data_IF_470051933298
#
_entry.id   IF_470051933298
#
_cell.length_a   1.000
_cell.length_b   1.000
_cell.length_c   1.000
_cell.angle_alpha   90.00
_cell.angle_beta   90.00
_cell.angle_gamma   90.00
#
_symmetry.space_group_name_H-M   'P 1'
#
loop_
_entity.id
_entity.type
_entity.pdbx_description
1 polymer ?
#
# COMPACT_ATOMS: atom_id res chain seq x y z
N UNK A 1 -2.61 -2.51 -22.18
CA UNK A 1 -2.73 -0.95 -22.80
C UNK A 1 -4.02 -0.94 -21.87
N UNK A 2 -4.26 0.40 -20.72
CA UNK A 2 -5.24 0.65 -20.44
C UNK A 2 -6.43 1.00 -21.90
N UNK A 3 -7.67 1.13 -21.59
CA UNK A 3 -8.16 2.09 -22.45
C UNK A 3 -8.36 3.48 -22.18
N UNK A 4 -8.21 4.79 -23.04
CA UNK A 4 -8.06 5.63 -22.88
C UNK A 4 -9.52 6.00 -21.74
N UNK A 5 -10.96 5.55 -22.06
CA UNK A 5 -12.08 5.31 -21.72
C UNK A 5 -12.23 5.41 -20.07
N UNK A 6 -10.93 4.52 -19.73
CA UNK A 6 -10.67 4.05 -18.33
C UNK A 6 -10.11 4.83 -17.62
N UNK A 7 -8.83 5.73 -18.11
CA UNK A 7 -8.17 6.74 -17.67
C UNK A 7 -9.13 7.83 -17.17
N UNK A 8 -10.00 8.20 -18.49
CA UNK A 8 -10.84 9.23 -18.36
C UNK A 8 -11.65 9.06 -17.36
N UNK A 9 -12.54 7.90 -17.18
CA UNK A 9 -13.44 7.60 -15.79
C UNK A 9 -12.75 7.75 -14.23
N UNK A 10 -11.45 6.88 -14.53
CA UNK A 10 -10.65 7.31 -13.17
C UNK A 10 -10.15 8.29 -12.92
N UNK A 11 -9.58 9.29 -13.86
CA UNK A 11 -9.21 10.52 -13.68
C UNK A 11 -10.48 11.49 -12.93
N UNK A 12 -11.84 10.99 -13.45
CA UNK A 12 -12.53 11.92 -13.41
C UNK A 12 -13.47 11.57 -12.03
N UNK A 13 -13.47 10.39 -11.58
CA UNK A 13 -13.66 9.88 -9.97
C UNK A 13 -12.30 10.20 -8.70
N UNK A 14 -11.10 10.49 -9.62
CA UNK A 14 -10.41 11.72 -8.26
C UNK A 14 -10.39 12.36 -8.44
N UNK A 15 -10.45 13.40 -9.65
CA UNK A 15 -11.53 14.97 -9.43
C UNK A 15 -12.31 14.99 -8.48
N UNK A 16 -13.84 13.92 -8.30
CA UNK A 16 -14.74 13.97 -7.97
C UNK A 16 -14.16 14.07 -5.83
N UNK A 17 -13.55 13.03 -6.25
CA UNK A 17 -13.16 12.81 -4.46
C UNK A 17 -12.67 13.65 -4.10
N UNK A 18 -11.27 14.15 -4.61
CA UNK A 18 -10.49 15.64 -4.39
C UNK A 18 -11.58 16.66 -4.57
N UNK A 19 -12.50 17.42 -5.11
CA UNK A 19 -13.37 18.19 -4.36
C UNK A 19 -14.16 18.00 -3.27
N UNK A 20 -15.00 16.72 -3.29
CA UNK A 20 -14.90 16.44 -2.06
C UNK A 20 -14.51 16.36 -0.62
N UNK A 21 -13.08 16.00 -0.74
CA UNK A 21 -12.32 15.57 0.24
C UNK A 21 -11.63 17.21 0.57
N UNK A 22 -11.90 18.51 -0.20
CA UNK A 22 -10.66 19.22 0.38
C UNK A 22 -9.65 19.62 -0.14
N UNK A 23 -9.31 18.84 -1.31
CA UNK A 23 -8.04 19.01 -2.44
C UNK A 23 -8.08 20.48 -3.28
N UNK A 24 -9.25 21.24 -3.01
CA UNK A 24 -9.39 22.18 -3.84
C UNK A 24 -7.84 23.08 -3.94
N UNK A 25 -6.76 22.49 -3.37
CA UNK A 25 -5.27 23.65 -3.91
C UNK A 25 -4.62 22.55 -5.03
N UNK A 26 -4.88 21.48 -4.95
CA UNK A 26 -4.47 20.52 -6.14
C UNK A 26 -4.97 21.25 -7.65
N UNK A 27 -6.35 21.34 -7.42
CA UNK A 27 -6.44 21.72 -8.67
C UNK A 27 -6.30 23.20 -9.41
N UNK A 28 -5.21 23.91 -8.63
CA UNK A 28 -4.94 25.44 -8.80
C UNK A 28 -3.73 25.36 -9.20
N UNK A 29 -2.97 23.99 -8.35
CA UNK A 29 -1.29 24.03 -9.18
C UNK A 29 -1.01 23.51 -10.54
N UNK A 30 0.13 24.17 -11.25
CA UNK A 30 0.31 24.16 -12.21
C UNK A 30 1.43 22.87 -12.12
N UNK A 31 1.17 21.58 -12.81
CA UNK A 31 2.27 20.50 -12.99
C UNK A 31 2.95 20.44 -14.17
N UNK A 32 4.36 20.17 -14.25
CA UNK A 32 4.85 19.84 -15.25
C UNK A 32 4.80 19.15 -16.47
N UNK A 33 4.68 17.77 -15.41
CA UNK A 33 4.12 16.27 -15.93
C UNK A 33 2.90 15.50 -15.20
N UNK A 34 2.69 14.02 -15.85
CA UNK A 34 1.91 13.23 -15.35
C UNK A 34 2.18 12.85 -14.21
N UNK A 35 3.67 12.69 -14.30
CA UNK A 35 4.12 11.64 -12.78
C UNK A 35 4.05 12.89 -11.98
N UNK A 36 4.11 14.34 -11.66
CA UNK A 36 4.02 15.76 -10.47
C UNK A 36 2.76 15.52 -10.04
N UNK A 37 1.65 15.58 -11.03
CA UNK A 37 0.23 15.42 -10.75
C UNK A 37 0.29 14.03 -9.72
N UNK A 38 0.50 13.22 -10.34
CA UNK A 38 -0.08 11.60 -9.81
C UNK A 38 0.76 11.49 -8.18
N UNK A 39 2.15 12.16 -7.92
CA UNK A 39 2.78 12.41 -6.89
C UNK A 39 1.83 13.38 -5.90
N UNK A 40 1.70 14.23 -6.53
CA UNK A 40 1.06 15.23 -5.59
C UNK A 40 -0.54 14.97 -4.89
N UNK A 41 -1.12 14.08 -5.84
CA UNK A 41 -2.37 13.43 -5.45
C UNK A 41 -1.74 12.52 -4.28
N UNK A 42 -1.35 11.79 -4.42
CA UNK A 42 -0.98 10.57 -3.53
C UNK A 42 -0.11 11.10 -1.98
N UNK A 43 0.68 11.80 -2.41
CA UNK A 43 1.22 12.66 -1.04
C UNK A 43 -0.05 13.33 -0.20
N UNK A 44 -0.59 13.72 -0.97
CA UNK A 44 -1.94 14.20 -0.40
C UNK A 44 -2.90 13.16 0.32
N UNK A 45 -3.28 12.08 -0.54
CA UNK A 45 -3.75 11.03 -0.31
C UNK A 45 -3.56 10.20 1.39
N UNK A 46 -2.00 10.19 0.84
CA UNK A 46 -1.51 9.32 2.46
C UNK A 46 -1.70 9.94 3.38
N UNK A 47 -0.87 11.65 3.32
CA UNK A 47 -1.01 12.21 4.31
C UNK A 47 -2.53 12.31 5.41
N UNK A 48 -3.54 12.38 4.16
CA UNK A 48 -5.02 12.16 4.97
C UNK A 48 -5.47 10.65 5.55
N UNK A 49 -4.45 9.61 5.01
CA UNK A 49 -4.93 8.40 5.22
C UNK A 49 -4.13 7.62 6.71
N UNK A 50 -2.64 8.65 7.02
CA UNK A 50 -2.11 8.59 7.77
C UNK A 50 -2.93 9.32 8.81
N UNK A 51 -3.71 10.21 8.97
CA UNK A 51 -4.40 10.86 10.20
C UNK A 51 -5.06 10.29 10.57
N UNK A 52 -5.81 9.18 10.01
CA UNK A 52 -7.02 8.23 10.25
C UNK A 52 -6.43 6.83 11.15
N UNK A 53 -4.91 6.48 10.71
CA UNK A 53 -3.99 5.57 10.77
C UNK A 53 -4.09 4.46 9.29
N UNK A 54 -2.95 3.89 9.60
CA UNK A 54 -2.62 2.89 8.16
C UNK A 54 -3.59 1.94 8.43
N UNK A 55 -4.11 1.18 7.61
CA UNK A 55 -5.35 -0.18 7.42
C UNK A 55 -4.51 -0.90 8.40
N UNK A 56 -4.99 -2.04 8.56
CA UNK A 56 -4.44 -2.91 8.76
C UNK A 56 -5.02 -4.67 8.53
N UNK A 57 -4.50 -5.56 8.05
CA UNK A 57 -5.07 -7.02 8.25
C UNK A 57 -4.51 -7.85 8.39
N UNK A 58 -5.20 -8.87 9.28
CA UNK A 58 -4.59 -10.12 9.73
C UNK A 58 -4.30 -10.90 8.52
N UNK A 59 -2.46 -11.12 8.55
CA UNK A 59 -1.95 -12.05 7.91
C UNK A 59 -1.49 -13.28 8.66
N UNK A 60 -1.28 -14.63 8.13
CA UNK A 60 -1.12 -15.33 8.59
C UNK A 60 0.00 -15.63 8.27
N UNK A 61 1.11 -16.48 9.49
CA UNK A 61 2.23 -16.67 9.48
C UNK A 61 2.32 -18.06 10.34
N UNK A 62 4.08 -18.76 9.56
CA UNK A 62 4.18 -20.04 9.51
C UNK A 62 5.72 -19.97 10.29
N UNK A 63 6.04 -20.03 11.14
CA UNK A 63 7.22 -20.30 11.97
C UNK A 63 8.12 -20.92 13.10
N UNK A 64 9.37 -20.87 12.69
CA UNK A 64 9.44 -21.96 13.85
C UNK A 64 9.78 -21.22 15.08
N UNK A 65 9.16 -21.45 16.49
CA UNK A 65 9.05 -20.50 17.80
C UNK A 65 9.70 -21.59 18.84
N UNK A 66 9.88 -21.19 19.94
CA UNK A 66 10.64 -21.79 20.82
C UNK A 66 9.29 -21.65 22.10
N UNK A 67 8.11 -20.72 21.78
CA UNK A 67 7.04 -20.79 22.51
C UNK A 67 6.17 -21.02 21.79
N UNK A 68 4.81 -21.73 22.23
CA UNK A 68 3.51 -21.77 21.64
C UNK A 68 2.99 -20.32 20.92
N UNK A 69 2.63 -20.00 19.81
CA UNK A 69 1.59 -19.33 19.09
C UNK A 69 1.33 -20.00 18.23
N UNK A 70 -0.47 -19.60 18.55
CA UNK A 70 -1.25 -20.04 17.72
C UNK A 70 -1.50 -21.41 17.35
N UNK A 71 -1.82 -22.19 16.43
CA UNK A 71 -1.60 -23.16 15.62
C UNK A 71 -1.00 -23.98 15.51
N UNK A 72 -0.39 -25.18 16.37
CA UNK A 72 1.08 -26.26 15.93
C UNK A 72 0.60 -26.97 14.53
N UNK A 73 1.67 -26.83 13.90
CA UNK A 73 1.97 -27.59 12.82
C UNK A 73 2.36 -29.10 13.19
N UNK A 74 1.77 -29.97 13.62
CA UNK A 74 2.67 -30.77 13.87
C UNK A 74 3.61 -31.60 12.98
N UNK A 75 2.96 -31.71 11.46
CA UNK A 75 3.65 -32.45 10.85
C UNK A 75 4.93 -31.62 9.79
N UNK A 76 5.34 -30.22 9.89
CA UNK A 76 6.06 -29.73 9.53
C UNK A 76 6.88 -29.52 10.55
N UNK A 77 6.43 -29.56 12.23
CA UNK A 77 7.40 -29.67 13.43
C UNK A 77 7.97 -31.03 13.36
N UNK A 78 7.44 -31.90 12.72
CA UNK A 78 8.22 -33.78 12.92
C UNK A 78 9.31 -33.69 11.61
N UNK A 79 8.74 -33.05 10.36
CA UNK A 79 9.56 -33.14 9.20
C UNK A 79 11.28 -32.49 9.40
N UNK A 80 11.05 -31.50 9.88
CA UNK A 80 11.80 -30.07 10.44
C UNK A 80 12.88 -30.56 11.13
N UNK A 81 12.39 -31.69 12.43
CA UNK A 81 12.77 -32.14 13.36
C UNK A 81 13.05 -31.20 14.47
N UNK A 82 12.27 -29.54 14.16
CA UNK A 82 12.09 -28.79 15.28
C UNK A 82 12.01 -29.09 16.81
N UNK A 83 11.29 -29.95 17.21
CA UNK A 83 11.28 -30.69 18.95
C UNK A 83 12.56 -30.71 19.45
N UNK A 84 13.57 -31.05 18.33
CA UNK A 84 14.64 -31.43 18.84
C UNK A 84 15.62 -30.27 19.56
N UNK A 85 15.37 -29.26 18.58
CA UNK A 85 15.92 -28.09 18.84
C UNK A 85 14.82 -27.08 19.97
N UNK A 86 14.14 -27.43 20.65
CA UNK A 86 12.70 -27.07 21.74
C UNK A 86 12.05 -26.39 20.89
N UNK A 87 12.04 -26.45 19.37
CA UNK A 87 11.10 -25.38 19.04
C UNK A 87 10.04 -26.13 18.38
N UNK A 88 8.63 -25.42 17.85
CA UNK A 88 7.52 -25.97 17.15
C UNK A 88 7.27 -25.11 15.82
N UNK A 89 7.08 -25.39 14.26
CA UNK A 89 6.09 -24.66 14.14
C UNK A 89 4.97 -24.64 14.11
N UNK A 90 4.74 -23.27 14.27
CA UNK A 90 3.82 -22.32 14.52
C UNK A 90 3.00 -21.67 13.45
N UNK A 91 1.35 -22.08 13.43
CA UNK A 91 0.45 -21.02 12.28
C UNK A 91 -0.21 -19.84 13.07
N UNK A 92 0.17 -18.89 12.72
CA UNK A 92 -0.69 -17.86 13.81
C UNK A 92 -1.38 -16.37 13.06
N UNK A 93 -2.30 -15.73 12.47
CA UNK A 93 -2.24 -14.58 12.58
C UNK A 93 -1.88 -13.08 13.18
N UNK A 94 -1.76 -12.38 12.16
CA UNK A 94 -0.63 -11.13 12.95
C UNK A 94 -1.70 -9.84 12.43
N UNK A 95 -2.05 -9.17 13.28
CA UNK A 95 -3.13 -8.08 12.58
C UNK A 95 -2.05 -7.06 12.18
N UNK A 96 -1.30 -6.66 11.26
CA UNK A 96 -0.08 -6.25 10.61
C UNK A 96 -0.56 -4.96 9.92
N UNK A 97 0.16 -3.80 9.69
CA UNK A 97 0.03 -2.82 8.68
C UNK A 97 0.80 -2.77 7.16
N UNK A 98 1.16 -4.33 7.30
CA UNK A 98 2.28 -4.69 6.16
C UNK A 98 1.24 -5.26 5.21
N UNK A 99 -0.07 -4.60 5.13
CA UNK A 99 -1.13 -5.68 4.42
C UNK A 99 -0.94 -4.91 2.68
N UNK A 100 -1.66 -5.55 1.91
CA UNK A 100 -1.39 -5.84 0.94
C UNK A 100 -1.55 -4.32 -0.29
N UNK A 101 -2.59 -3.37 -0.03
CA UNK A 101 -2.93 -2.18 0.00
C UNK A 101 -1.68 -1.35 0.67
N UNK A 102 -1.00 -1.36 1.60
CA UNK A 102 -0.01 -0.76 2.30
C UNK A 102 1.55 -0.82 0.76
N UNK A 103 1.49 -2.04 0.99
CA UNK A 103 2.62 -2.59 -0.26
C UNK A 103 2.76 -2.28 -1.13
N UNK A 104 1.30 -2.02 -1.85
CA UNK A 104 1.38 -1.30 -3.31
C UNK A 104 1.56 0.33 -3.31
N UNK A 105 1.18 1.28 -1.88
CA UNK A 105 1.08 2.50 -1.82
C UNK A 105 2.83 2.32 -1.38
N UNK A 106 3.32 1.83 -0.98
CA UNK A 106 4.75 1.62 -1.00
C UNK A 106 6.06 1.57 -2.20
N UNK A 107 5.41 0.42 -2.40
CA UNK A 107 6.28 0.54 -3.72
C UNK A 107 5.74 1.33 -5.23
N UNK A 108 4.57 2.00 -4.91
CA UNK A 108 4.43 2.88 -5.68
C UNK A 108 5.28 4.06 -5.76
N UNK A 109 5.14 4.81 -4.47
CA UNK A 109 5.90 5.71 -4.12
C UNK A 109 7.71 5.66 -4.33
N UNK A 110 8.20 4.70 -4.64
CA UNK A 110 9.30 3.89 -4.81
C UNK A 110 9.75 4.05 -5.97
N UNK A 111 8.76 3.96 -7.33
CA UNK A 111 8.85 4.31 -8.36
C UNK A 111 8.91 5.87 -8.57
N UNK A 112 7.95 6.26 -7.67
CA UNK A 112 8.15 8.13 -8.08
C UNK A 112 9.13 8.79 -7.67
N UNK A 113 9.46 8.26 -7.00
CA UNK A 113 10.87 8.72 -6.30
C UNK A 113 12.10 8.66 -7.10
N UNK A 114 11.89 7.89 -8.17
CA UNK A 114 12.92 7.48 -9.52
C UNK A 114 12.76 8.94 -10.88
N UNK A 115 11.19 8.68 -10.66
CA UNK A 115 10.74 9.90 -12.06
C UNK A 115 10.99 11.09 -11.66
N UNK A 116 11.06 12.01 -12.64
CA UNK A 116 11.30 12.94 -12.62
C UNK A 116 10.27 13.93 -12.29
N UNK A 117 10.27 14.25 -11.25
CA UNK A 117 9.51 15.10 -10.19
C UNK A 117 10.31 15.78 -9.15
N UNK A 118 9.41 17.51 -8.99
CA UNK A 118 10.45 18.07 -8.00
C UNK A 118 11.16 17.25 -6.52
N UNK A 119 12.00 18.30 -6.85
CA UNK A 119 12.83 17.56 -5.37
C UNK A 119 12.06 18.05 -3.79
N UNK A 120 11.37 18.91 -3.71
CA UNK A 120 10.18 19.49 -2.63
C UNK A 120 9.49 17.97 -2.57
N UNK A 121 8.75 17.56 -3.70
CA UNK A 121 7.91 16.51 -3.90
C UNK A 121 8.33 15.23 -3.29
N UNK A 122 10.07 14.84 -3.62
CA UNK A 122 10.46 13.91 -3.46
C UNK A 122 10.46 13.83 -1.85
N UNK A 123 10.96 15.13 -1.54
CA UNK A 123 11.26 15.25 0.01
C UNK A 123 9.65 15.00 0.79
N UNK A 124 8.61 15.59 0.58
CA UNK A 124 7.41 14.72 1.09
C UNK A 124 7.34 13.92 1.38
N UNK A 125 7.45 13.31 0.22
CA UNK A 125 7.17 11.49 -0.10
C UNK A 125 8.52 10.74 0.82
N UNK A 126 9.48 11.38 0.80
CA UNK A 126 10.04 10.77 1.61
C UNK A 126 9.65 10.53 3.21
N UNK A 127 9.12 11.93 3.58
CA UNK A 127 8.58 12.08 5.13
C UNK A 127 7.98 11.43 5.51
N UNK A 128 6.95 11.12 4.68
CA UNK A 128 5.48 9.91 4.26
C UNK A 128 5.85 8.86 4.38
N UNK A 129 6.83 7.99 3.97
CA UNK A 129 7.26 6.72 3.73
C UNK A 129 8.24 6.52 5.05
N UNK A 130 8.67 7.56 5.96
CA UNK A 130 8.86 6.69 7.72
C UNK A 130 7.82 6.23 8.51
N UNK A 131 6.69 6.69 7.60
CA UNK A 131 5.60 5.85 8.19
C UNK A 131 5.29 4.67 8.32
N UNK A 132 5.83 4.01 6.59
CA UNK A 132 5.46 3.17 6.06
C UNK A 132 7.25 1.57 6.47
N UNK A 133 7.66 2.40 7.57
CA UNK A 133 8.90 1.45 7.59
C UNK A 133 8.35 -0.26 7.91
N UNK A 134 7.34 -0.60 8.57
CA UNK A 134 7.16 -1.53 8.85
C UNK A 134 6.33 -2.40 7.43
N UNK A 135 6.27 -1.90 6.40
CA UNK A 135 5.44 -2.27 5.42
C UNK A 135 6.69 -2.48 4.29
N UNK A 136 6.90 -3.45 4.15
CA UNK A 136 7.53 -4.69 2.89
C UNK A 136 7.20 -3.90 1.70
N UNK A 137 7.91 -3.68 0.36
CA UNK A 137 7.61 -3.92 -1.10
C UNK A 137 6.97 -4.76 -1.66
N UNK A 138 5.98 -4.73 -2.79
CA UNK A 138 5.88 -5.78 -3.39
C UNK A 138 5.97 -5.50 -4.87
N UNK A 139 5.78 -6.51 -5.87
CA UNK A 139 6.47 -6.66 -7.02
C UNK A 139 4.76 -5.93 -7.69
N UNK A 140 4.59 -4.87 -8.16
CA UNK A 140 3.51 -4.42 -8.54
C UNK A 140 3.04 -5.19 -9.95
N UNK A 141 3.75 -5.36 -10.44
CA UNK A 141 3.27 -6.36 -11.61
C UNK A 141 2.50 -7.43 -12.10
N UNK A 142 2.86 -8.23 -10.18
CA UNK A 142 2.54 -9.73 -9.83
C UNK A 142 1.17 -9.48 -9.00
N UNK A 143 0.76 -8.03 -8.72
CA UNK A 143 -0.94 -7.86 -8.26
C UNK A 143 -1.65 -8.17 -8.63
N UNK A 144 -2.61 -8.83 -7.97
CA UNK A 144 -4.00 -8.40 -8.34
C UNK A 144 -4.52 -7.35 -7.99
N UNK A 145 -4.99 -5.83 -8.72
CA UNK A 145 -5.76 -5.53 -8.59
C UNK A 145 -7.22 -5.22 -8.37
N UNK A 146 -8.09 -6.22 -8.51
CA UNK A 146 -9.39 -6.89 -8.39
C UNK A 146 -9.62 -6.61 -6.59
N UNK A 147 -9.76 -5.47 -6.15
CA UNK A 147 -9.77 -5.46 -4.88
C UNK A 147 -11.23 -5.37 -4.17
N UNK A 148 -11.67 -6.03 -3.38
CA UNK A 148 -13.47 -5.56 -2.43
C UNK A 148 -13.03 -4.76 -1.81
N UNK A 149 -13.80 -3.03 -1.60
CA UNK A 149 -13.61 -1.81 -0.61
C UNK A 149 -14.89 -2.35 0.13
N UNK A 150 -14.74 -2.01 1.55
CA UNK A 150 -15.72 -2.20 2.43
C UNK A 150 -15.89 -1.19 3.47
N UNK A 151 -16.16 -0.38 4.44
CA UNK A 151 -16.34 0.17 5.30
C UNK A 151 -15.06 1.02 5.84
N UNK A 152 -14.49 -0.28 5.94
CA UNK A 152 -13.02 -0.16 6.53
C UNK A 152 -12.01 0.16 5.99
N UNK A 153 -11.72 0.03 4.35
CA UNK A 153 -10.55 0.19 3.57
C UNK A 153 -11.29 0.98 2.62
N UNK A 154 -12.61 1.58 2.28
CA UNK A 154 -12.93 2.43 1.24
C UNK A 154 -11.99 3.25 1.22
N UNK A 155 -11.78 4.17 2.12
CA UNK A 155 -10.50 5.28 2.01
C UNK A 155 -9.13 4.72 1.21
N UNK A 156 -8.98 3.94 1.18
CA UNK A 156 -7.78 3.51 0.46
C UNK A 156 -7.85 3.29 -1.30
N UNK A 157 -9.32 2.94 -1.48
CA UNK A 157 -9.95 3.03 -3.22
C UNK A 157 -9.11 3.94 -3.84
N UNK A 158 -9.12 5.26 -3.97
CA UNK A 158 -8.55 6.22 -4.19
C UNK A 158 -7.28 6.07 -4.63
N UNK A 159 -5.96 5.94 -3.68
CA UNK A 159 -4.96 6.15 -3.55
C UNK A 159 -4.33 4.44 -4.20
N UNK A 160 -5.36 3.43 -4.42
CA UNK A 160 -4.94 1.81 -5.17
C UNK A 160 -5.01 2.38 -6.46
N UNK A 161 -6.21 3.39 -7.02
CA UNK A 161 -6.72 3.64 -8.43
C UNK A 161 -5.28 4.50 -9.20
N UNK A 162 -4.79 5.54 -7.99
CA UNK A 162 -3.55 6.26 -8.82
C UNK A 162 -2.41 5.21 -8.96
N UNK A 163 -2.43 4.53 -7.68
CA UNK A 163 -1.11 3.60 -7.74
C UNK A 163 -1.62 2.82 -9.29
N UNK A 164 -2.08 2.13 -9.49
CA UNK A 164 -2.82 1.77 -10.86
C UNK A 164 -2.25 2.26 -11.69
N UNK A 165 -3.13 4.09 -11.93
CA UNK A 165 -2.34 4.35 -12.88
C UNK A 165 -0.97 4.88 -13.21
N UNK A 166 0.05 4.64 -11.86
CA UNK A 166 1.59 4.82 -11.95
C UNK A 166 1.69 3.70 -12.80
N UNK A 167 1.27 2.55 -12.33
CA UNK A 167 2.06 1.43 -12.94
C UNK A 167 1.82 0.88 -14.29
N UNK A 168 0.35 1.71 -14.44
CA UNK A 168 0.25 1.27 -16.21
C UNK A 168 0.20 2.15 -16.88
#
# INVERSE_FOLDING_TARGET
MIPIRNIYYMLSYVFKILNEQGYKRLATEEFNNTAELMAAILAKGISIQLKRGLGKEYLSHTEELSTLRGKIDINESMKTQSMIKNKLICIYDDFSVNSTMNRIIKSTVEILLKADIEKTRKKELRKLMVYFSDVTPIDLYSVNWNFQYNRNNQSYQMLISICYLVVK
#
